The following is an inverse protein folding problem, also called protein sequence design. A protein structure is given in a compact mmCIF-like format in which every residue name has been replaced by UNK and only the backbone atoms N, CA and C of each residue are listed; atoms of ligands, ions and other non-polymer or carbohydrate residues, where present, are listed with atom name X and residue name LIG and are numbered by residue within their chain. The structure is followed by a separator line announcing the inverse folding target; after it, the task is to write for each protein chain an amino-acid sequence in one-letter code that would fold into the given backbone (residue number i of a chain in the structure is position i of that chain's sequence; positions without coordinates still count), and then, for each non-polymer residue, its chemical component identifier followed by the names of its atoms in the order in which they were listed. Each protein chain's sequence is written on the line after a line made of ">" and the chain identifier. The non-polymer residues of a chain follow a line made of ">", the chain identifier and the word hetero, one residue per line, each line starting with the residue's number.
data_IF_601992831104
#
_entry.id   IF_601992831104
#
_cell.length_a   1.000
_cell.length_b   1.000
_cell.length_c   1.000
_cell.angle_alpha   90.00
_cell.angle_beta   90.00
_cell.angle_gamma   90.00
#
_symmetry.space_group_name_H-M   'P 1'
#
loop_
_entity.id
_entity.type
_entity.pdbx_description
1 polymer ?
#
# COMPACT_ATOMS: atom_id res chain seq x y z
N UNK A 1 22.80 20.66 -5.80
CA UNK A 1 22.16 21.20 -7.28
C UNK A 1 21.81 20.44 -8.59
N UNK A 2 21.22 21.11 -9.11
CA UNK A 2 20.96 20.49 -10.36
C UNK A 2 19.72 19.45 -10.84
N UNK A 3 18.88 18.91 -9.76
CA UNK A 3 17.96 18.33 -10.10
C UNK A 3 16.28 18.79 -10.33
N UNK A 4 15.79 18.44 -11.38
CA UNK A 4 14.29 19.02 -12.14
C UNK A 4 13.31 18.35 -12.65
N UNK A 5 12.55 18.47 -13.11
CA UNK A 5 11.70 17.37 -13.83
C UNK A 5 11.51 16.88 -15.09
N UNK A 6 11.24 16.36 -15.47
CA UNK A 6 10.44 16.51 -17.39
C UNK A 6 9.59 15.41 -17.75
N UNK A 7 8.76 15.86 -18.63
CA UNK A 7 8.10 15.28 -19.18
C UNK A 7 8.78 14.35 -20.39
N UNK A 8 8.38 12.85 -20.14
CA UNK A 8 9.28 11.99 -21.76
C UNK A 8 7.56 11.49 -22.20
N UNK A 9 7.39 11.09 -23.30
CA UNK A 9 6.38 10.51 -24.06
C UNK A 9 7.10 9.09 -24.79
N UNK A 10 5.91 8.16 -24.42
CA UNK A 10 6.12 6.68 -24.95
C UNK A 10 6.64 7.33 -26.33
N UNK A 11 7.67 6.56 -27.23
CA UNK A 11 8.03 5.89 -28.23
C UNK A 11 9.30 7.15 -28.35
N UNK A 12 9.59 7.94 -27.62
CA UNK A 12 10.67 9.18 -28.14
C UNK A 12 11.81 8.05 -28.38
N UNK A 13 13.19 8.43 -29.28
CA UNK A 13 14.19 7.95 -30.02
C UNK A 13 14.87 7.74 -28.38
N UNK A 14 15.34 6.60 -28.10
CA UNK A 14 16.27 6.35 -27.32
C UNK A 14 15.61 6.29 -25.72
N UNK A 15 14.40 6.33 -25.82
CA UNK A 15 13.47 5.98 -24.43
C UNK A 15 13.02 4.62 -24.58
N UNK A 16 13.46 3.31 -23.95
CA UNK A 16 12.99 2.06 -23.69
C UNK A 16 12.15 1.91 -22.61
N UNK A 17 11.76 0.19 -22.36
CA UNK A 17 11.49 0.08 -21.59
C UNK A 17 12.65 -1.32 -21.19
N UNK A 18 13.37 -1.39 -20.12
CA UNK A 18 13.67 -3.05 -19.35
C UNK A 18 13.10 -3.80 -19.17
N UNK A 19 13.49 -5.32 -18.46
CA UNK A 19 12.78 -6.44 -18.51
C UNK A 19 11.88 -5.56 -17.18
N UNK A 20 10.48 -6.25 -16.91
CA UNK A 20 9.67 -6.38 -15.96
C UNK A 20 10.04 -7.13 -14.96
N UNK A 21 9.92 -6.56 -13.10
CA UNK A 21 10.26 -7.15 -12.34
C UNK A 21 9.49 -8.05 -11.49
N UNK A 22 9.98 -9.01 -11.48
CA UNK A 22 8.74 -10.02 -10.61
C UNK A 22 8.27 -10.09 -9.26
N UNK A 23 7.49 -9.43 -8.76
CA UNK A 23 7.28 -8.80 -7.07
C UNK A 23 6.49 -9.92 -6.45
N UNK A 24 7.54 -9.76 -5.20
CA UNK A 24 6.27 -10.66 -4.20
C UNK A 24 4.77 -10.60 -4.57
N UNK A 25 4.55 -9.71 -4.35
CA UNK A 25 3.03 -9.00 -4.19
C UNK A 25 2.57 -7.88 -5.45
N UNK A 26 1.65 -6.79 -5.38
CA UNK A 26 1.12 -5.90 -6.49
C UNK A 26 1.41 -6.19 -7.25
N UNK A 27 1.10 -8.08 -7.84
CA UNK A 27 1.62 -7.86 -9.54
C UNK A 27 0.37 -7.07 -10.78
N UNK A 28 -0.06 -6.49 -9.90
CA UNK A 28 -1.18 -5.83 -11.14
C UNK A 28 -0.80 -4.85 -11.43
N UNK A 29 0.24 -3.95 -10.91
CA UNK A 29 0.86 -3.15 -11.35
C UNK A 29 2.52 -3.74 -11.77
N UNK A 30 2.81 -3.29 -13.10
CA UNK A 30 3.97 -3.37 -13.87
C UNK A 30 5.08 -2.26 -13.16
N UNK A 31 5.81 -3.26 -12.42
CA UNK A 31 7.03 -2.69 -11.84
C UNK A 31 8.45 -3.37 -13.23
N UNK A 32 9.38 -2.29 -13.67
CA UNK A 32 10.42 -2.40 -14.28
C UNK A 32 11.24 -1.17 -14.78
N UNK A 33 12.09 -1.53 -15.27
CA UNK A 33 13.28 -1.16 -15.74
C UNK A 33 13.32 0.55 -16.31
N UNK A 34 12.93 1.10 -16.67
CA UNK A 34 13.11 2.45 -17.50
C UNK A 34 14.43 2.59 -18.34
N UNK A 35 14.72 3.01 -19.49
CA UNK A 35 16.65 3.06 -20.23
C UNK A 35 16.26 4.22 -20.49
N UNK A 36 17.18 5.16 -20.58
CA UNK A 36 17.38 6.45 -21.38
C UNK A 36 18.89 6.45 -22.01
N UNK A 37 18.49 6.35 -23.03
CA UNK A 37 19.94 6.54 -23.98
C UNK A 37 19.80 7.49 -25.47
N UNK A 38 21.09 8.63 -24.77
CA UNK A 38 20.49 9.53 -25.74
C UNK A 38 19.25 10.75 -26.08
N UNK A 39 18.29 10.47 -25.11
CA UNK A 39 17.19 10.86 -25.20
C UNK A 39 17.15 12.13 -25.67
N UNK A 40 16.10 12.60 -26.41
CA UNK A 40 16.27 14.37 -26.89
C UNK A 40 15.18 14.59 -26.33
N UNK A 41 15.04 15.74 -25.48
CA UNK A 41 13.73 16.01 -24.96
C UNK A 41 13.71 17.78 -24.80
N UNK A 42 12.34 18.03 -25.75
CA UNK A 42 11.87 19.66 -25.85
C UNK A 42 12.23 20.07 -24.96
N UNK A 43 12.65 21.32 -24.95
CA UNK A 43 12.21 22.60 -23.67
C UNK A 43 11.28 22.56 -23.18
N UNK A 44 10.08 22.95 -23.58
CA UNK A 44 9.02 22.74 -23.21
C UNK A 44 8.50 21.59 -22.24
N UNK A 45 8.80 20.46 -22.50
CA UNK A 45 8.99 19.34 -21.77
C UNK A 45 9.25 19.48 -19.95
N UNK A 46 9.73 20.34 -19.83
CA UNK A 46 10.81 21.11 -18.75
C UNK A 46 9.29 21.50 -17.70
N UNK A 47 9.22 20.25 -16.68
CA UNK A 47 7.93 20.79 -15.51
C UNK A 47 8.42 21.46 -14.34
N UNK A 48 9.94 20.99 -14.27
CA UNK A 48 10.58 21.80 -12.72
C UNK A 48 11.92 22.15 -13.17
N UNK A 49 12.37 23.24 -13.33
CA UNK A 49 13.86 23.44 -13.53
C UNK A 49 14.78 23.12 -12.31
N UNK A 50 15.91 22.77 -12.66
CA UNK A 50 16.80 23.01 -11.47
C UNK A 50 17.04 23.94 -10.11
N UNK A 51 17.80 23.73 -9.23
CA UNK A 51 18.08 24.34 -8.33
C UNK A 51 17.43 24.41 -7.07
N UNK A 52 15.81 24.84 -7.22
CA UNK A 52 15.13 25.21 -6.26
C UNK A 52 13.72 24.56 -5.91
N UNK A 53 13.45 24.07 -6.92
CA UNK A 53 12.09 23.52 -7.00
C UNK A 53 11.66 21.54 -6.65
N UNK A 54 13.21 20.73 -6.43
CA UNK A 54 12.84 19.66 -5.81
C UNK A 54 12.63 19.44 -4.91
N UNK A 55 12.32 20.28 -3.64
CA UNK A 55 11.67 20.24 -2.70
C UNK A 55 10.22 20.10 -2.18
N UNK A 56 9.80 20.96 -3.26
CA UNK A 56 8.33 21.60 -3.71
C UNK A 56 7.86 20.16 -4.44
N UNK A 57 8.56 19.22 -5.37
CA UNK A 57 8.29 17.91 -5.85
C UNK A 57 7.94 16.98 -4.87
N UNK A 58 9.51 16.73 -4.36
CA UNK A 58 9.27 16.12 -2.76
C UNK A 58 8.25 16.31 -2.37
N UNK A 59 6.87 17.52 -1.63
CA UNK A 59 6.43 17.68 -1.03
C UNK A 59 5.06 16.76 -1.76
N UNK A 60 4.94 16.17 -3.14
CA UNK A 60 3.87 15.66 -3.51
C UNK A 60 3.26 14.28 -3.08
N UNK A 61 4.71 13.83 -2.80
CA UNK A 61 4.89 12.62 -1.97
C UNK A 61 3.80 12.69 -1.11
N UNK A 62 3.95 13.15 -0.12
CA UNK A 62 3.35 13.66 0.89
C UNK A 62 1.55 13.17 0.35
N UNK A 63 1.07 13.43 -0.24
CA UNK A 63 -0.28 12.84 -0.84
C UNK A 63 0.26 11.32 -1.41
N UNK A 64 0.95 11.24 -1.66
CA UNK A 64 1.42 10.06 -2.70
C UNK A 64 1.33 8.63 -1.46
N UNK A 65 1.76 8.64 -0.28
CA UNK A 65 1.84 8.58 1.41
C UNK A 65 0.45 7.90 1.61
N UNK A 66 -0.76 9.18 1.89
CA UNK A 66 -1.75 8.41 1.89
C UNK A 66 -2.28 8.05 1.13
N UNK A 67 -2.37 7.70 -0.33
CA UNK A 67 -2.76 6.93 -1.43
C UNK A 67 -2.32 5.84 -1.20
N UNK A 68 -1.29 5.49 -0.59
CA UNK A 68 -0.27 4.18 -0.65
C UNK A 68 -1.12 3.60 0.84
N UNK A 69 -1.37 4.53 1.80
CA UNK A 69 -1.74 4.22 2.73
C UNK A 69 -3.82 3.75 3.05
N UNK A 70 -4.22 4.12 2.10
CA UNK A 70 -5.58 4.16 1.86
C UNK A 70 -5.79 2.68 1.01
N UNK A 71 -4.84 2.41 0.36
CA UNK A 71 -4.76 0.95 -0.28
C UNK A 71 -4.28 -0.31 0.32
N UNK A 72 -3.44 0.01 1.25
CA UNK A 72 -3.30 -0.99 2.30
C UNK A 72 -3.86 -1.00 3.37
N UNK A 73 -4.84 -0.10 3.72
CA UNK A 73 -6.09 -0.31 4.40
C UNK A 73 -6.99 -0.68 4.26
N UNK A 74 -7.34 -0.72 2.95
CA UNK A 74 -8.28 -1.57 1.70
C UNK A 74 -7.65 -3.12 1.76
N UNK A 75 -6.70 -3.26 1.52
CA UNK A 75 -6.51 -4.76 1.51
C UNK A 75 -6.29 -5.30 2.82
N UNK A 76 -5.69 -4.72 3.79
CA UNK A 76 -6.33 -5.05 5.72
C UNK A 76 -7.55 -5.01 5.69
N UNK A 77 -8.47 -4.44 5.63
CA UNK A 77 -9.66 -4.61 5.97
C UNK A 77 -10.85 -5.96 4.80
N UNK A 78 -10.22 -5.94 3.75
CA UNK A 78 -10.74 -7.33 3.17
C UNK A 78 -9.89 -8.66 3.50
N UNK A 79 -8.42 -8.59 4.08
CA UNK A 79 -8.34 -9.89 5.15
C UNK A 79 -8.73 -10.52 6.02
N UNK A 80 -9.49 -9.00 7.16
CA UNK A 80 -9.71 -8.79 7.91
C UNK A 80 -11.28 -9.33 8.19
N UNK A 81 -12.22 -9.16 6.94
CA UNK A 81 -13.61 -9.27 6.87
C UNK A 81 -13.24 -10.83 6.52
N UNK A 82 -12.96 -11.55 5.47
CA UNK A 82 -12.71 -12.66 5.08
C UNK A 82 -12.17 -13.59 5.82
N UNK A 83 -11.28 -13.02 7.16
CA UNK A 83 -10.50 -14.57 8.07
C UNK A 83 -11.95 -14.08 9.48
N UNK A 84 -12.77 -13.21 9.16
CA UNK A 84 -14.04 -12.94 10.43
C UNK A 84 -14.73 -14.40 10.31
N UNK A 85 -15.26 -13.92 8.69
CA UNK A 85 -16.33 -14.99 8.13
C UNK A 85 -16.14 -16.42 7.83
N UNK A 86 -14.67 -16.22 7.37
CA UNK A 86 -14.00 -17.97 7.55
C UNK A 86 -13.79 -18.79 9.21
N UNK A 87 -13.94 -17.58 10.32
CA UNK A 87 -13.43 -17.74 11.59
C UNK A 87 -14.86 -18.41 12.07
N UNK A 88 -16.15 -17.78 11.55
CA UNK A 88 -17.52 -17.92 12.20
C UNK A 88 -18.26 -18.94 11.57
N UNK A 89 -17.77 -19.69 10.28
CA UNK A 89 -18.49 -20.15 9.54
C UNK A 89 -17.76 -22.10 9.92
N UNK A 90 -16.09 -21.71 10.41
CA UNK A 90 -15.34 -23.27 10.41
C UNK A 90 -15.60 -23.50 12.13
N UNK A 91 -15.77 -25.26 11.55
CA UNK A 91 -15.63 -25.48 12.87
C UNK A 91 -14.89 -26.81 13.40
N UNK A 92 -14.23 -26.60 14.74
CA UNK A 92 -13.15 -27.38 14.86
C UNK A 92 -13.49 -27.22 16.32
N UNK A 93 -13.09 -29.16 16.96
CA UNK A 93 -13.71 -29.22 18.76
C UNK A 93 -15.30 -29.09 19.12
N UNK A 94 -16.28 -29.15 18.11
CA UNK A 94 -17.80 -29.24 17.94
C UNK A 94 -18.10 -27.41 17.63
N UNK A 95 -17.37 -26.37 18.00
CA UNK A 95 -17.60 -24.69 17.96
C UNK A 95 -16.94 -24.34 16.66
N UNK A 96 -17.55 -23.19 16.20
CA UNK A 96 -16.74 -21.89 15.54
C UNK A 96 -15.46 -22.01 16.22
N UNK A 97 -14.51 -21.54 15.34
CA UNK A 97 -13.21 -20.90 15.67
C UNK A 97 -13.67 -19.09 16.57
N UNK A 98 -14.69 -18.53 16.15
CA UNK A 98 -14.86 -17.29 16.53
C UNK A 98 -15.40 -17.52 18.49
N UNK A 99 -15.48 -18.76 18.93
CA UNK A 99 -16.28 -19.26 19.74
C UNK A 99 -14.56 -19.38 21.27
N UNK A 100 -13.40 -19.75 20.11
CA UNK A 100 -12.27 -19.74 21.32
C UNK A 100 -11.72 -18.48 21.29
N UNK A 101 -10.87 -18.05 22.63
CA UNK A 101 -10.59 -16.82 22.96
C UNK A 101 -9.56 -16.35 22.60
N UNK A 102 -9.03 -17.26 22.09
CA UNK A 102 -7.30 -16.82 21.06
C UNK A 102 -7.58 -16.58 19.94
N UNK A 103 -9.03 -16.79 19.23
CA UNK A 103 -9.00 -16.14 18.24
C UNK A 103 -10.02 -15.06 17.97
N UNK A 104 -11.01 -14.97 19.03
CA UNK A 104 -11.64 -13.27 19.59
C UNK A 104 -10.55 -12.30 19.75
N UNK A 105 -9.28 -13.13 20.54
CA UNK A 105 -8.35 -11.61 21.12
C UNK A 105 -7.72 -11.20 19.51
N UNK A 106 -7.32 -12.20 18.92
CA UNK A 106 -6.40 -12.13 17.39
C UNK A 106 -7.73 -11.17 16.59
N UNK A 107 -9.24 -11.25 16.82
CA UNK A 107 -9.99 -10.32 15.27
C UNK A 107 -10.20 -8.97 16.59
N UNK A 108 -10.27 -9.12 17.07
CA UNK A 108 -10.04 -8.18 18.44
C UNK A 108 -9.08 -6.77 18.60
N UNK A 109 -8.05 -7.62 18.16
CA UNK A 109 -6.42 -6.54 17.84
C UNK A 109 -6.75 -6.08 16.42
N UNK A 110 -7.00 -7.44 15.76
CA UNK A 110 -6.91 -6.69 14.13
C UNK A 110 -7.92 -5.37 13.97
N UNK A 111 -9.09 -5.65 14.49
CA UNK A 111 -10.49 -4.48 14.68
C UNK A 111 -9.75 -2.76 15.38
N UNK A 112 -9.22 -3.09 16.26
CA UNK A 112 -8.60 -1.91 16.71
C UNK A 112 -7.60 -1.39 16.09
N UNK A 113 -6.54 -2.28 15.28
CA UNK A 113 -5.93 -1.32 14.48
C UNK A 113 -6.21 -1.05 13.25
N UNK A 114 -6.69 -1.44 12.69
CA UNK A 114 -7.64 -1.34 11.48
C UNK A 114 -8.14 0.01 11.69
N UNK A 115 -8.79 0.54 13.02
CA UNK A 115 -9.78 1.23 13.61
C UNK A 115 -8.68 2.61 13.50
N UNK A 116 -7.88 2.25 14.17
CA UNK A 116 -6.72 3.45 14.29
C UNK A 116 -5.85 3.75 12.93
N UNK A 117 -5.81 3.09 11.96
CA UNK A 117 -5.17 3.25 10.58
C UNK A 117 -5.97 4.41 10.23
N UNK A 118 -7.00 4.29 10.20
CA UNK A 118 -8.12 4.78 9.58
C UNK A 118 -8.40 6.34 9.72
N UNK A 119 -8.14 6.26 11.12
CA UNK A 119 -8.35 8.02 11.47
C UNK A 119 -7.00 8.20 11.30
N UNK A 120 -5.73 7.71 11.39
CA UNK A 120 -4.30 8.14 11.26
C UNK A 120 -4.73 8.95 9.08
N UNK A 121 -5.69 8.40 8.72
CA UNK A 121 -5.51 8.53 7.01
C UNK A 121 -5.96 9.56 7.20
N UNK A 122 -7.35 9.38 7.59
CA UNK A 122 -8.30 10.88 7.08
C UNK A 122 -7.49 11.72 7.94
N UNK A 123 -6.99 11.94 8.87
CA UNK A 123 -5.94 13.06 10.08
C UNK A 123 -5.32 13.52 8.68
N UNK A 124 -4.41 12.82 8.43
CA UNK A 124 -3.56 13.07 7.18
C UNK A 124 -4.17 13.85 6.06
N UNK A 125 -5.52 13.21 5.71
CA UNK A 125 -6.10 14.16 4.47
C UNK A 125 -6.44 15.09 4.80
N UNK A 126 -7.16 15.26 5.82
CA UNK A 126 -7.40 16.77 6.02
C UNK A 126 -6.74 17.43 6.19
N UNK A 127 -5.45 17.42 6.36
CA UNK A 127 -4.58 18.57 6.33
C UNK A 127 -4.42 18.80 4.86
N UNK A 128 -4.85 18.34 3.82
CA UNK A 128 -4.47 18.82 2.23
C UNK A 128 -5.03 19.98 1.76
N UNK A 129 -5.98 20.69 2.71
CA UNK A 129 -7.41 21.62 2.38
C UNK A 129 -6.46 23.31 1.62
N UNK A 130 -5.78 23.34 1.06
CA UNK A 130 -5.23 24.19 0.61
C UNK A 130 -3.74 24.03 -0.50
N UNK A 131 -3.35 22.75 -0.32
CA UNK A 131 -2.29 22.40 -2.01
C UNK A 131 -1.17 20.94 -1.73
N UNK A 132 -1.33 20.96 -0.08
CA UNK A 132 -0.43 19.50 0.21
C UNK A 132 -0.57 19.33 1.67
N UNK A 133 -0.73 17.23 1.36
CA UNK A 133 -0.60 17.18 3.07
C UNK A 133 0.32 17.41 3.74
N UNK A 134 0.54 17.20 4.55
CA UNK A 134 1.27 17.52 6.44
C UNK A 134 2.19 16.23 6.11
N UNK A 135 3.17 16.94 5.87
CA UNK A 135 4.63 16.14 5.69
C UNK A 135 5.00 15.02 7.20
N UNK A 136 4.17 15.20 8.27
CA UNK A 136 4.25 14.69 9.45
C UNK A 136 2.98 13.44 9.28
N UNK A 137 2.01 14.07 9.33
CA UNK A 137 0.91 13.22 9.44
C UNK A 137 0.66 12.08 8.56
N UNK A 138 1.15 12.58 7.14
CA UNK A 138 1.25 11.72 6.22
C UNK A 138 1.99 10.45 6.41
N UNK A 139 3.18 10.71 7.14
CA UNK A 139 4.44 9.77 7.85
C UNK A 139 4.00 9.04 8.67
N UNK A 140 3.42 10.17 9.79
CA UNK A 140 2.92 8.80 11.00
C UNK A 140 2.04 7.63 10.19
N UNK A 141 0.70 8.09 9.30
CA UNK A 141 -0.04 7.41 8.47
C UNK A 141 0.58 6.53 7.87
N UNK A 142 1.50 6.59 7.39
CA UNK A 142 2.14 5.58 5.94
C UNK A 142 3.21 4.06 7.29
N UNK A 143 3.45 4.74 7.94
CA UNK A 143 4.61 3.87 9.12
C UNK A 143 3.31 2.99 10.01
N UNK A 144 2.34 3.50 10.49
CA UNK A 144 1.59 2.69 10.97
C UNK A 144 0.81 1.85 10.30
N UNK A 145 0.36 2.37 9.44
CA UNK A 145 -0.62 1.70 8.27
C UNK A 145 0.43 0.61 7.53
N UNK A 146 1.33 0.41 7.03
CA UNK A 146 2.38 -0.42 6.72
C UNK A 146 2.36 -1.23 7.84
N UNK A 147 3.09 -1.08 8.37
CA UNK A 147 3.25 -2.42 9.48
C UNK A 147 2.49 -2.99 9.74
N UNK A 148 1.31 -2.17 10.44
CA UNK A 148 -0.65 -3.10 10.48
C UNK A 148 -0.51 -3.93 9.44
N UNK A 149 -0.52 -3.60 7.99
CA UNK A 149 -1.22 -4.74 6.93
C UNK A 149 -0.48 -5.21 7.22
N UNK A 150 0.98 -5.80 7.29
CA UNK A 150 1.25 -6.57 7.63
C UNK A 150 1.09 -7.73 8.72
N UNK A 151 1.10 -7.41 9.56
CA UNK A 151 0.46 -8.00 11.01
C UNK A 151 -1.14 -8.34 10.95
N UNK A 152 -2.20 -7.47 10.22
CA UNK A 152 -3.21 -8.13 10.17
C UNK A 152 -3.43 -8.89 9.17
N UNK A 153 -2.69 -8.84 7.84
CA UNK A 153 -3.44 -9.95 6.65
C UNK A 153 -1.88 -11.26 7.35
N UNK A 154 -1.09 -11.21 8.45
CA UNK A 154 -0.38 -12.22 8.87
C UNK A 154 -1.66 -13.05 9.96
N UNK A 155 -2.34 -12.35 10.23
CA UNK A 155 -3.25 -13.41 11.60
C UNK A 155 -4.34 -13.52 10.56
N UNK A 156 -4.77 -12.91 9.55
CA UNK A 156 -5.70 -13.51 8.72
C UNK A 156 -5.30 -15.38 8.14
N UNK A 157 -4.00 -15.39 7.61
CA UNK A 157 -3.52 -16.32 7.18
C UNK A 157 -3.39 -17.33 8.78
N UNK A 158 -2.76 -16.74 9.45
CA UNK A 158 -3.09 -17.98 10.87
C UNK A 158 -4.49 -18.27 11.11
N UNK A 159 -5.86 -17.94 10.92
CA UNK A 159 -7.03 -17.83 11.54
C UNK A 159 -7.38 -18.75 10.71
N UNK A 160 -7.17 -19.19 9.40
CA UNK A 160 -7.99 -19.85 8.10
C UNK A 160 -6.63 -20.95 8.38
N UNK A 161 -5.55 -21.67 8.93
CA UNK A 161 -4.86 -22.41 9.46
C UNK A 161 -4.12 -22.40 7.67
N UNK A 162 -4.12 -23.79 7.25
CA UNK A 162 -3.77 -24.52 6.34
C UNK A 162 -4.11 -23.94 5.04
N UNK A 163 -5.48 -23.23 5.16
CA UNK A 163 -6.25 -22.82 4.09
C UNK A 163 -6.07 -21.57 3.86
N UNK A 164 -5.47 -20.97 4.84
CA UNK A 164 -4.70 -19.83 4.08
C UNK A 164 -3.24 -19.57 3.77
N UNK A 165 -3.07 -20.67 3.78
CA UNK A 165 -1.42 -20.78 3.59
C UNK A 165 -2.06 -21.18 1.51
N UNK A 166 -2.65 -21.74 1.26
CA UNK A 166 -3.28 -21.96 -0.09
C UNK A 166 -3.64 -20.90 -0.79
N UNK A 167 -3.35 -20.92 -2.34
CA UNK A 167 -4.12 -19.89 -2.90
C UNK A 167 -5.51 -19.95 -3.23
N UNK A 168 -6.30 -21.03 -2.94
CA UNK A 168 -7.66 -21.16 -3.01
C UNK A 168 -8.51 -20.22 -2.38
N UNK A 169 -7.64 -19.41 -1.28
CA UNK A 169 -8.25 -18.31 -0.23
C UNK A 169 -7.07 -16.91 -0.91
N UNK A 170 -8.20 -15.72 -0.71
CA UNK A 170 -7.61 -14.50 -1.32
C UNK A 170 -6.56 -14.07 -0.14
N UNK A 171 -6.49 -14.34 1.10
CA UNK A 171 -5.76 -14.06 2.02
C UNK A 171 -4.35 -13.91 1.84
N UNK A 172 -3.76 -14.99 1.03
CA UNK A 172 -2.43 -14.88 1.36
C UNK A 172 -2.08 -13.82 -0.08
N UNK A 173 -2.91 -13.88 -1.26
CA UNK A 173 -2.53 -12.50 -1.96
C UNK A 173 -2.09 -11.36 -1.04
N UNK A 174 -3.29 -10.89 0.04
CA UNK A 174 -3.73 -9.82 0.69
C UNK A 174 -1.89 -9.24 1.54
N UNK A 175 -1.50 -10.69 2.11
CA UNK A 175 -0.60 -10.61 2.77
C UNK A 175 0.56 -10.50 1.72
N UNK A 176 1.30 -11.11 0.61
CA UNK A 176 1.75 -10.82 -0.22
C UNK A 176 1.82 -9.34 -0.42
N UNK A 177 0.48 -8.76 -1.15
CA UNK A 177 0.28 -7.21 -1.33
C UNK A 177 0.06 -6.02 -0.19
N UNK A 178 0.32 -6.66 1.07
CA UNK A 178 0.26 -6.02 2.20
C UNK A 178 1.82 -5.12 2.41
#
# INVERSE_FOLDING_TARGET
>A
EGIGAILLEEGMPGYTYGPRIRSLGVRGVREGVLLFDQVRVPEENLVVAPGSAFANLMSAYNGQRVGASAVALGITQGAFDYALEYADNRRQFGKRLTDFQATQFKLANMAIEIDAARFLIYRAADTARATITSRYESSVAKVFVSEMAIRVTSEAIQILGAEGYGRHHPVERMFRDA
#
